data_IF_479268136038
#
_entry.id   IF_479268136038
#
_cell.length_a   1.000
_cell.length_b   1.000
_cell.length_c   1.000
_cell.angle_alpha   90.00
_cell.angle_beta   90.00
_cell.angle_gamma   90.00
#
_symmetry.space_group_name_H-M   'P 1'
#
loop_
_entity.id
_entity.type
_entity.pdbx_description
1 polymer ?
#
# COMPACT_ATOMS: atom_id res chain seq x y z
N UNK A 1 6.64 4.56 4.10
CA UNK A 1 7.52 5.78 4.40
C UNK A 1 7.35 6.04 5.57
N UNK A 2 7.99 6.57 6.52
CA UNK A 2 7.78 7.43 7.69
C UNK A 2 7.09 8.41 7.27
N UNK A 3 6.93 9.15 8.83
CA UNK A 3 6.44 10.37 9.08
C UNK A 3 7.36 11.96 8.68
N UNK A 4 8.57 11.19 8.60
CA UNK A 4 9.30 12.39 7.97
C UNK A 4 9.36 12.18 6.34
N UNK A 5 8.53 11.29 5.73
CA UNK A 5 8.68 10.84 4.22
C UNK A 5 9.92 10.37 3.76
N UNK A 6 10.78 9.62 5.15
CA UNK A 6 12.18 9.06 4.31
C UNK A 6 11.24 7.54 3.97
N UNK A 7 11.84 6.61 3.50
CA UNK A 7 11.86 5.37 3.43
C UNK A 7 12.48 4.67 4.10
N UNK A 8 11.70 3.76 4.34
CA UNK A 8 11.85 3.11 5.44
C UNK A 8 11.91 1.31 5.02
N UNK A 9 12.36 0.90 5.67
CA UNK A 9 12.43 -1.28 5.32
C UNK A 9 11.27 -1.39 5.97
N UNK A 10 10.99 -2.42 4.83
CA UNK A 10 9.39 -3.00 5.35
C UNK A 10 9.67 -4.99 4.95
N UNK A 11 9.23 -5.14 3.55
CA UNK A 11 9.43 -6.60 3.06
C UNK A 11 10.58 -6.11 2.12
N UNK A 12 11.24 -5.14 1.88
CA UNK A 12 12.76 -4.72 1.24
C UNK A 12 13.67 -4.53 2.56
N UNK A 13 15.00 -5.58 2.75
CA UNK A 13 15.69 -5.27 3.44
C UNK A 13 17.12 -4.13 3.68
N UNK A 14 17.09 -4.13 1.90
CA UNK A 14 18.21 -3.77 1.42
C UNK A 14 17.97 -3.05 -0.15
N UNK A 15 18.38 -1.86 -0.54
CA UNK A 15 18.34 -1.83 -2.17
C UNK A 15 20.07 -0.85 -2.71
N UNK A 16 19.81 -1.00 -3.77
CA UNK A 16 21.27 -0.31 -4.30
C UNK A 16 20.64 0.12 -5.81
N UNK A 17 21.57 0.85 -6.38
CA UNK A 17 21.19 1.28 -7.84
C UNK A 17 22.61 1.96 -8.88
N UNK A 18 22.98 1.07 -9.59
CA UNK A 18 23.87 1.47 -11.00
C UNK A 18 24.23 2.86 -10.97
N UNK A 19 25.57 3.03 -11.23
CA UNK A 19 25.88 4.44 -11.43
C UNK A 19 25.49 5.14 -12.18
N UNK A 20 24.52 4.13 -13.61
CA UNK A 20 24.10 5.13 -14.82
C UNK A 20 22.77 5.49 -14.14
N UNK A 21 22.32 4.69 -12.95
CA UNK A 21 21.07 5.17 -12.67
C UNK A 21 19.46 4.10 -12.96
N UNK A 22 20.39 3.52 -13.92
CA UNK A 22 19.48 1.95 -14.78
C UNK A 22 18.90 1.21 -14.41
N UNK A 23 19.48 0.28 -13.16
CA UNK A 23 19.63 -0.95 -12.82
C UNK A 23 19.46 -0.69 -11.05
N UNK A 24 18.03 -0.84 -10.68
CA UNK A 24 18.05 -1.30 -9.14
C UNK A 24 17.88 -2.49 -9.05
N UNK A 25 18.84 -2.96 -7.52
CA UNK A 25 18.76 -4.34 -7.08
C UNK A 25 18.09 -3.94 -5.44
N UNK A 26 17.26 -4.89 -5.34
CA UNK A 26 16.71 -5.07 -4.22
C UNK A 26 16.10 -6.52 -3.70
N UNK A 27 16.96 -6.47 -2.43
CA UNK A 27 16.79 -7.83 -1.56
C UNK A 27 15.28 -7.26 -0.35
N UNK A 28 14.73 -8.24 -0.36
CA UNK A 28 13.61 -8.94 0.07
C UNK A 28 13.82 -10.02 1.13
N UNK A 29 12.89 -9.74 2.15
CA UNK A 29 13.02 -10.87 3.39
C UNK A 29 12.76 -12.36 2.78
N UNK A 30 13.01 -12.98 2.81
CA UNK A 30 13.05 -15.36 3.07
C UNK A 30 11.73 -15.44 3.86
N UNK A 31 11.23 -14.47 5.09
CA UNK A 31 10.39 -14.93 6.17
C UNK A 31 8.66 -14.83 6.12
N UNK A 32 8.56 -14.10 4.83
CA UNK A 32 7.12 -13.62 4.34
C UNK A 32 6.75 -14.78 3.87
N UNK A 33 5.30 -14.87 4.25
CA UNK A 33 4.14 -15.78 3.60
C UNK A 33 2.93 -14.73 2.98
N UNK A 34 2.48 -15.24 2.26
CA UNK A 34 1.05 -14.66 1.80
C UNK A 34 -0.35 -15.28 2.92
N UNK A 35 -1.36 -14.98 2.98
CA UNK A 35 -2.51 -15.49 3.91
C UNK A 35 -2.92 -16.34 3.32
N UNK A 36 -2.89 -17.60 2.60
CA UNK A 36 -3.27 -18.37 1.86
C UNK A 36 -1.57 -19.64 2.74
N UNK A 37 -0.68 -19.13 2.82
CA UNK A 37 0.45 -19.50 3.22
C UNK A 37 1.17 -20.02 2.38
N UNK A 38 1.42 -19.89 1.35
CA UNK A 38 2.85 -19.80 0.46
C UNK A 38 3.32 -18.99 0.46
N UNK A 39 4.76 -19.41 0.18
CA UNK A 39 5.93 -18.18 0.35
C UNK A 39 5.80 -16.80 -0.54
N UNK A 40 5.75 -15.72 -0.03
CA UNK A 40 6.31 -14.26 -0.88
C UNK A 40 7.81 -14.43 -1.68
N UNK A 41 7.84 -14.69 -2.84
CA UNK A 41 9.24 -14.83 -3.11
C UNK A 41 9.63 -13.44 -4.28
N UNK A 42 11.25 -13.02 -4.89
CA UNK A 42 11.23 -12.22 -5.76
C UNK A 42 10.61 -12.64 -7.20
N UNK A 43 10.26 -13.68 -7.19
CA UNK A 43 9.15 -13.87 -8.33
C UNK A 43 7.56 -13.24 -8.25
N UNK A 44 7.06 -13.29 -7.49
CA UNK A 44 5.90 -12.54 -7.12
C UNK A 44 6.12 -11.03 -7.33
N UNK A 45 7.12 -10.59 -6.43
CA UNK A 45 7.90 -8.86 -6.79
C UNK A 45 7.51 -8.62 -8.47
N UNK A 46 8.59 -9.73 -9.13
CA UNK A 46 8.74 -9.59 -10.82
C UNK A 46 7.25 -9.67 -11.24
N UNK A 47 6.72 -10.67 -10.70
CA UNK A 47 5.09 -10.57 -12.06
C UNK A 47 4.66 -9.32 -11.81
N UNK A 48 4.65 -9.16 -9.89
CA UNK A 48 3.47 -7.81 -9.75
C UNK A 48 4.20 -6.50 -10.53
N UNK A 49 5.38 -5.89 -10.74
CA UNK A 49 5.42 -4.77 -11.41
C UNK A 49 5.34 -4.81 -12.73
N UNK A 50 5.79 -6.02 -13.55
CA UNK A 50 5.70 -6.12 -15.06
C UNK A 50 4.14 -6.07 -15.54
N UNK A 51 3.31 -6.62 -13.91
CA UNK A 51 2.19 -6.40 -14.71
C UNK A 51 1.46 -5.38 -14.72
N UNK A 52 1.95 -4.65 -13.47
CA UNK A 52 1.70 -2.88 -13.66
C UNK A 52 2.16 -2.00 -14.54
N UNK A 53 3.54 -2.49 -14.99
CA UNK A 53 3.70 -1.59 -15.97
C UNK A 53 2.80 -1.79 -17.19
N UNK A 54 2.26 -2.91 -17.39
CA UNK A 54 1.45 -3.62 -18.89
C UNK A 54 -0.31 -3.09 -18.89
N UNK A 55 -0.65 -2.49 -17.24
CA UNK A 55 -2.16 -2.36 -17.20
C UNK A 55 -2.47 -1.43 -16.19
N UNK A 56 -1.44 -1.07 -15.47
CA UNK A 56 -1.62 0.54 -14.76
C UNK A 56 -2.38 1.34 -15.46
N UNK A 57 -3.42 1.72 -14.48
CA UNK A 57 -3.95 3.13 -14.81
C UNK A 57 -3.94 4.17 -14.20
N UNK A 58 -3.59 4.29 -12.91
CA UNK A 58 -3.17 4.96 -11.69
C UNK A 58 -2.21 5.54 -10.90
N UNK A 59 -0.81 4.66 -11.32
CA UNK A 59 0.18 4.52 -10.91
C UNK A 59 1.03 4.58 -12.16
N UNK A 60 2.25 5.77 -12.43
CA UNK A 60 2.78 5.45 -13.84
C UNK A 60 4.56 4.83 -13.25
N UNK A 61 4.23 3.38 -14.56
CA UNK A 61 5.21 2.55 -14.28
C UNK A 61 6.49 2.55 -15.68
N UNK A 62 5.67 3.46 -16.39
CA UNK A 62 6.57 3.46 -17.92
C UNK A 62 8.08 4.17 -17.73
N UNK A 63 8.47 4.09 -16.55
CA UNK A 63 9.92 3.70 -16.62
C UNK A 63 10.52 2.68 -16.36
N UNK A 64 9.57 1.55 -15.81
CA UNK A 64 10.35 0.20 -15.80
C UNK A 64 9.99 -0.24 -17.31
N UNK A 65 11.37 -1.02 -17.40
CA UNK A 65 11.78 -1.89 -18.99
C UNK A 65 11.51 -3.12 -18.57
N UNK A 66 12.25 -3.92 -17.52
CA UNK A 66 11.57 -5.27 -16.88
C UNK A 66 11.79 -5.50 -15.57
N UNK A 67 10.95 -6.23 -14.57
CA UNK A 67 11.61 -6.49 -13.33
C UNK A 67 11.91 -7.99 -13.70
N UNK A 68 13.09 -8.74 -12.91
CA UNK A 68 13.53 -10.09 -12.69
C UNK A 68 13.31 -10.49 -11.24
N UNK A 69 13.43 -11.65 -11.29
CA UNK A 69 13.88 -12.62 -9.87
C UNK A 69 15.60 -12.86 -10.51
N UNK A 70 16.20 -12.36 -9.78
CA UNK A 70 17.54 -13.15 -9.87
C UNK A 70 18.03 -14.32 -8.96
N UNK A 71 17.18 -14.13 -7.57
CA UNK A 71 17.27 -15.65 -7.17
C UNK A 71 15.99 -15.33 -6.13
N UNK A 72 15.35 -16.57 -5.12
CA UNK A 72 14.34 -15.97 -4.08
C UNK A 72 14.26 -14.81 -3.52
N UNK A 73 14.84 -14.09 -3.68
CA UNK A 73 15.32 -12.60 -2.40
C UNK A 73 15.67 -11.57 -3.22
N UNK A 74 16.47 -11.57 -4.22
CA UNK A 74 16.74 -10.98 -5.18
C UNK A 74 16.23 -10.18 -6.50
N UNK A 75 15.48 -8.87 -6.51
CA UNK A 75 15.23 -8.78 -7.63
C UNK A 75 15.61 -7.65 -8.03
N UNK A 76 16.12 -7.68 -9.44
CA UNK A 76 16.33 -6.73 -10.31
C UNK A 76 15.31 -5.46 -11.01
N UNK A 77 14.91 -4.04 -11.07
CA UNK A 77 14.76 -3.08 -12.19
C UNK A 77 15.23 -2.88 -13.10
N UNK A 78 15.64 -2.89 -14.20
CA UNK A 78 15.41 -2.35 -15.77
C UNK A 78 14.98 -1.01 -16.13
N UNK A 79 15.49 -0.21 -15.72
CA UNK A 79 14.58 1.34 -16.21
C UNK A 79 15.29 1.49 -17.46
N UNK A 80 13.72 2.27 -18.33
CA UNK A 80 14.66 2.97 -19.83
C UNK A 80 15.19 3.87 -19.43
N UNK A 81 15.30 4.54 -18.35
CA UNK A 81 15.67 5.94 -18.24
C UNK A 81 16.08 6.18 -16.33
N UNK A 82 16.69 6.60 -16.13
CA UNK A 82 17.56 7.02 -14.82
C UNK A 82 16.29 7.61 -14.35
N UNK A 83 15.87 6.81 -13.13
CA UNK A 83 14.45 7.28 -12.06
C UNK A 83 14.68 7.54 -10.78
N UNK A 84 15.38 8.68 -10.26
CA UNK A 84 15.33 8.57 -8.43
C UNK A 84 14.57 8.35 -7.52
N UNK A 85 13.46 8.81 -8.48
CA UNK A 85 11.77 8.62 -7.11
C UNK A 85 11.47 7.17 -7.18
N UNK A 86 11.89 5.83 -7.77
CA UNK A 86 11.75 4.82 -7.67
C UNK A 86 11.60 4.16 -6.05
N UNK A 87 12.55 4.20 -5.36
CA UNK A 87 12.15 3.83 -4.05
C UNK A 87 10.62 4.32 -4.04
N UNK A 88 9.86 5.29 -4.15
CA UNK A 88 9.19 5.83 -3.44
C UNK A 88 7.70 5.25 -3.96
N UNK A 89 7.63 4.51 -5.59
CA UNK A 89 6.68 3.83 -6.28
C UNK A 89 6.85 2.76 -5.53
N UNK A 90 8.11 2.17 -5.08
CA UNK A 90 8.52 0.70 -4.40
C UNK A 90 7.16 0.93 -3.47
N UNK A 91 7.22 2.07 -2.52
CA UNK A 91 6.82 1.95 -1.02
C UNK A 91 5.73 1.93 -1.11
N UNK A 92 4.52 1.85 -2.23
CA UNK A 92 3.32 2.10 -2.34
C UNK A 92 2.58 1.16 -3.19
N UNK A 93 3.61 0.45 -4.11
CA UNK A 93 3.02 -0.44 -4.25
C UNK A 93 2.97 -1.84 -3.23
N UNK A 94 1.98 -2.65 -3.75
CA UNK A 94 1.82 -3.80 -3.06
C UNK A 94 1.94 -4.94 -3.91
N UNK A 95 1.95 -6.01 -3.44
CA UNK A 95 2.35 -7.37 -4.06
C UNK A 95 1.80 -8.13 -3.78
N UNK A 96 1.75 -8.46 -5.34
CA UNK A 96 0.51 -9.70 -5.24
C UNK A 96 1.03 -11.06 -5.54
N UNK A 97 0.31 -12.33 -5.10
CA UNK A 97 0.54 -13.59 -5.54
C UNK A 97 0.60 -14.20 -7.01
N UNK A 98 1.56 -14.28 -7.86
CA UNK A 98 1.64 -14.66 -9.16
C UNK A 98 0.41 -15.69 -9.49
N UNK A 99 0.97 -17.06 -8.31
CA UNK A 99 -0.12 -18.36 -8.64
C UNK A 99 -1.58 -18.21 -8.28
N UNK A 100 -2.23 -16.84 -7.96
CA UNK A 100 -3.33 -16.68 -7.31
C UNK A 100 -3.78 -15.44 -8.19
N UNK A 101 -3.12 -14.29 -9.23
CA UNK A 101 -3.42 -13.52 -9.76
C UNK A 101 -4.54 -13.95 -11.32
N UNK A 102 -5.86 -13.11 -10.98
CA UNK A 102 -6.41 -13.37 -11.88
C UNK A 102 -7.68 -12.35 -12.22
N UNK A 103 -8.82 -12.74 -12.91
CA UNK A 103 -9.24 -12.00 -13.04
C UNK A 103 -10.57 -11.61 -12.07
N UNK A 104 -10.92 -12.34 -10.92
CA UNK A 104 -11.58 -12.57 -9.48
C UNK A 104 -10.10 -11.93 -8.33
N UNK A 105 -9.19 -11.50 -8.55
CA UNK A 105 -8.22 -11.02 -7.70
C UNK A 105 -9.06 -9.67 -6.59
N UNK A 106 -9.26 -9.10 -7.51
CA UNK A 106 -9.61 -7.50 -6.74
C UNK A 106 -11.39 -8.37 -5.73
N UNK A 107 -11.30 -9.32 -5.51
CA UNK A 107 -12.67 -9.80 -4.93
C UNK A 107 -12.30 -10.41 -3.85
N UNK A 108 -11.29 -11.24 -4.11
CA UNK A 108 -10.51 -11.97 -2.93
C UNK A 108 -9.31 -12.31 -2.67
N UNK A 109 -8.81 -10.85 -2.62
CA UNK A 109 -7.16 -10.67 -2.32
C UNK A 109 -6.20 -11.10 -1.42
N UNK A 110 -5.60 -11.83 -1.88
CA UNK A 110 -4.35 -12.68 -1.24
C UNK A 110 -3.51 -11.56 -1.00
N UNK A 111 -3.06 -11.61 0.33
CA UNK A 111 -1.83 -10.31 1.21
C UNK A 111 -0.60 -10.65 1.33
N UNK A 112 0.19 -10.14 1.81
CA UNK A 112 1.31 -10.62 3.35
C UNK A 112 1.47 -9.58 4.45
N UNK A 113 0.19 -8.80 4.93
CA UNK A 113 0.10 -7.47 5.04
C UNK A 113 -0.31 -7.90 6.93
N UNK A 114 -0.57 -7.34 7.66
CA UNK A 114 -0.74 -7.11 9.45
C UNK A 114 -2.78 -7.69 9.36
N UNK A 115 -3.42 -7.62 8.60
CA UNK A 115 -4.83 -7.91 8.34
C UNK A 115 -5.22 -8.71 6.94
N UNK A 116 -6.49 -9.69 6.72
CA UNK A 116 -6.49 -10.11 6.08
C UNK A 116 -8.27 -9.77 5.89
N UNK A 117 -8.58 -9.43 4.06
CA UNK A 117 -10.05 -9.21 3.97
C UNK A 117 -10.69 -10.52 4.24
N UNK A 118 -11.90 -10.54 5.70
CA UNK A 118 -12.59 -11.43 5.91
C UNK A 118 -14.32 -11.84 4.72
N UNK A 119 -14.60 -10.22 4.92
CA UNK A 119 -16.00 -9.64 4.39
C UNK A 119 -16.07 -8.57 3.65
N UNK A 120 -16.54 -8.34 2.38
CA UNK A 120 -16.23 -7.03 1.81
C UNK A 120 -17.83 -6.96 1.38
N UNK A 121 -18.37 -6.13 1.48
CA UNK A 121 -20.05 -5.31 1.38
C UNK A 121 -19.83 -4.60 0.61
N UNK A 122 -20.03 -4.61 -0.95
CA UNK A 122 -19.62 -3.44 -1.71
C UNK A 122 -20.18 -2.34 -1.48
N UNK A 123 -20.24 -1.44 -1.38
CA UNK A 123 -20.37 0.16 -1.45
C UNK A 123 -20.78 0.31 0.44
N UNK A 124 -20.48 -0.87 1.24
CA UNK A 124 -21.31 0.07 2.64
C UNK A 124 -19.55 -0.66 3.73
N UNK A 125 -19.28 -1.61 3.48
CA UNK A 125 -17.76 -1.89 4.40
C UNK A 125 -17.10 -3.06 4.09
N UNK A 126 -15.66 -3.04 4.32
CA UNK A 126 -14.80 -4.08 4.81
C UNK A 126 -14.61 -4.95 5.96
N UNK A 127 -14.58 -5.99 6.69
CA UNK A 127 -14.18 -6.81 7.29
C UNK A 127 -12.91 -7.40 7.17
N UNK A 128 -12.10 -6.87 8.05
CA UNK A 128 -10.61 -6.77 8.31
C UNK A 128 -10.51 -7.82 9.29
N UNK A 129 -9.21 -9.25 9.59
CA UNK A 129 -9.07 -9.50 10.90
C UNK A 129 -7.40 -9.75 10.48
N UNK A 130 -7.08 -9.73 12.14
CA UNK A 130 -5.71 -9.77 11.83
C UNK A 130 -4.89 -10.62 11.50
N UNK A 131 -3.71 -11.07 10.25
CA UNK A 131 -3.20 -11.93 10.14
C UNK A 131 -2.37 -12.85 11.36
N UNK A 132 -2.29 -14.03 11.50
CA UNK A 132 -1.80 -14.44 12.63
C UNK A 132 -0.19 -14.78 12.35
N UNK A 133 0.28 -14.94 10.50
CA UNK A 133 1.41 -15.39 10.42
C UNK A 133 2.05 -13.76 9.41
N UNK A 134 1.38 -12.92 10.31
CA UNK A 134 2.08 -11.64 9.77
C UNK A 134 3.57 -11.38 10.06
N UNK A 135 4.83 -11.40 9.81
CA UNK A 135 6.22 -11.09 9.55
C UNK A 135 6.32 -10.12 10.87
N UNK A 136 6.22 -8.98 10.97
CA UNK A 136 6.16 -8.29 11.91
C UNK A 136 5.66 -8.36 13.06
N UNK A 137 5.24 -7.26 13.81
CA UNK A 137 4.33 -6.75 15.43
C UNK A 137 2.67 -7.02 15.09
N UNK A 138 2.27 -8.15 15.97
CA UNK A 138 0.90 -8.66 15.94
C UNK A 138 0.08 -7.72 16.14
N UNK A 139 -0.80 -7.24 15.27
CA UNK A 139 -1.70 -6.14 15.00
C UNK A 139 -2.88 -6.05 16.73
N UNK A 140 -3.01 -5.49 18.20
CA UNK A 140 -3.39 -5.33 18.69
C UNK A 140 -4.78 -5.29 18.41
N UNK A 141 -5.33 -5.15 17.50
CA UNK A 141 -6.95 -4.88 17.39
C UNK A 141 -7.18 -6.11 16.01
N UNK A 142 -7.89 -7.31 16.88
CA UNK A 142 -8.20 -8.35 16.01
C UNK A 142 -8.81 -8.49 15.01
N UNK A 143 -9.74 -7.27 15.05
CA UNK A 143 -10.64 -7.03 13.81
C UNK A 143 -10.98 -5.54 13.45
N UNK A 144 -11.37 -5.12 12.24
CA UNK A 144 -11.11 -3.80 12.34
C UNK A 144 -12.53 -3.90 10.87
N UNK A 145 -13.23 -2.85 11.06
CA UNK A 145 -14.60 -2.77 10.22
C UNK A 145 -14.23 -1.46 9.91
N UNK A 146 -13.78 -1.49 8.01
CA UNK A 146 -14.18 -0.29 7.28
C UNK A 146 -15.52 0.17 6.90
N UNK A 147 -16.17 1.21 7.73
CA UNK A 147 -17.87 1.88 6.70
C UNK A 147 -17.02 2.60 5.81
N UNK A 148 -17.68 2.63 4.47
CA UNK A 148 -17.86 3.43 3.44
C UNK A 148 -18.72 4.73 3.92
N UNK A 149 -18.81 5.83 4.21
CA UNK A 149 -19.20 6.92 3.66
C UNK A 149 -18.56 8.39 3.57
N UNK A 150 -19.45 9.61 3.32
CA UNK A 150 -18.52 11.02 3.31
C UNK A 150 -17.89 11.50 4.05
N UNK A 151 -17.05 12.43 4.72
CA UNK A 151 -16.99 13.19 5.18
C UNK A 151 -17.68 13.46 6.40
N UNK A 152 -18.90 14.10 5.67
CA UNK A 152 -19.75 14.74 6.75
C UNK A 152 -20.48 13.29 7.69
N UNK A 153 -21.15 11.87 7.19
CA UNK A 153 -21.14 11.29 7.25
C UNK A 153 -20.07 10.75 8.81
N UNK A 154 -18.79 10.23 7.94
CA UNK A 154 -18.14 10.15 8.89
C UNK A 154 -18.58 10.82 10.67
N UNK A 155 -17.87 12.52 10.03
CA UNK A 155 -17.99 13.27 11.57
C UNK A 155 -18.79 12.84 12.01
N UNK A 156 -20.22 12.19 11.56
CA UNK A 156 -21.77 12.48 12.39
C UNK A 156 -21.80 11.10 13.08
N UNK A 157 -21.10 10.14 12.36
CA UNK A 157 -20.62 8.50 12.98
C UNK A 157 -19.67 8.96 14.31
N UNK A 158 -18.72 9.41 14.87
CA UNK A 158 -17.91 10.16 15.28
C UNK A 158 -18.75 10.84 16.53
N UNK A 159 -19.82 11.41 16.61
CA UNK A 159 -20.73 12.57 17.19
C UNK A 159 -21.23 11.04 18.27
N UNK A 160 -22.01 10.25 17.22
CA UNK A 160 -22.74 9.37 17.84
C UNK A 160 -22.38 7.93 18.20
N UNK A 161 -20.96 7.88 18.32
CA UNK A 161 -19.93 6.76 19.20
C UNK A 161 -20.24 5.77 17.93
N UNK A 162 -20.39 5.69 16.91
CA UNK A 162 -20.81 4.25 16.11
C UNK A 162 -19.23 3.96 15.53
N UNK A 163 -18.38 4.56 15.52
CA UNK A 163 -16.82 4.47 14.66
C UNK A 163 -15.94 5.00 16.26
N UNK A 164 -14.88 4.13 15.77
CA UNK A 164 -13.92 4.60 17.20
C UNK A 164 -12.50 5.46 16.54
N UNK A 165 -12.82 5.68 15.01
CA UNK A 165 -11.65 6.66 13.90
C UNK A 165 -12.87 6.61 12.69
N UNK A 166 -12.27 8.65 12.49
CA UNK A 166 -13.19 9.30 11.82
C UNK A 166 -12.04 9.69 10.78
N UNK A 167 -12.10 9.86 9.43
CA UNK A 167 -11.62 10.63 8.46
C UNK A 167 -12.40 11.36 8.01
N UNK A 168 -12.31 12.91 8.48
CA UNK A 168 -12.97 13.75 7.99
C UNK A 168 -12.38 15.20 7.43
N UNK A 169 -13.00 16.14 6.98
CA UNK A 169 -12.44 17.26 6.03
C UNK A 169 -11.98 18.14 7.23
N UNK A 170 -11.04 19.12 7.12
CA UNK A 170 -10.72 20.21 7.59
C UNK A 170 -11.67 21.35 7.99
N UNK A 171 -12.72 21.36 7.75
CA UNK A 171 -13.47 22.12 7.83
C UNK A 171 -14.23 21.45 9.50
N UNK A 172 -13.79 20.00 9.76
CA UNK A 172 -14.19 19.97 10.89
C UNK A 172 -13.06 20.19 12.16
N UNK A 173 -11.91 20.42 11.75
CA UNK A 173 -10.35 20.80 12.51
C UNK A 173 -10.42 21.46 13.96
N UNK A 174 -11.37 22.98 13.79
CA UNK A 174 -11.66 23.19 15.18
C UNK A 174 -12.91 22.88 16.04
N UNK A 175 -13.76 21.99 15.26
CA UNK A 175 -14.82 21.20 16.54
C UNK A 175 -14.21 19.84 17.34
N UNK A 176 -14.47 19.76 18.43
CA UNK A 176 -14.28 18.76 19.57
C UNK A 176 -15.41 18.10 19.24
N UNK A 177 -15.13 16.64 19.69
CA UNK A 177 -16.07 15.06 19.81
C UNK A 177 -15.17 14.69 21.40
N UNK A 178 -16.51 14.54 21.78
CA UNK A 178 -16.37 14.06 23.31
C UNK A 178 -15.76 13.02 22.93
N UNK A 179 -14.42 12.41 23.66
CA UNK A 179 -14.13 11.15 24.00
C UNK A 179 -13.11 11.13 22.78
N UNK A 180 -12.61 12.27 22.04
CA UNK A 180 -12.48 11.58 20.53
C UNK A 180 -10.94 12.86 20.72
N UNK A 181 -10.08 12.43 20.04
CA UNK A 181 -8.78 13.51 20.08
C UNK A 181 -8.44 13.80 18.28
N UNK A 182 -8.22 15.01 17.90
CA UNK A 182 -7.73 15.45 16.58
C UNK A 182 -6.47 14.66 16.44
N UNK A 183 -6.25 13.89 15.14
CA UNK A 183 -5.00 13.94 14.61
C UNK A 183 -5.25 14.48 13.42
N UNK A 184 -4.24 15.57 13.29
CA UNK A 184 -3.71 17.02 12.06
C UNK A 184 -2.85 15.79 11.48
N UNK A 185 -3.09 15.49 10.35
CA UNK A 185 -1.46 14.56 9.75
C UNK A 185 -1.29 15.97 8.46
N UNK A 186 -0.21 15.79 8.61
CA UNK A 186 0.55 17.08 7.40
C UNK A 186 1.12 16.30 6.63
N UNK A 187 0.14 16.48 5.31
CA UNK A 187 0.94 15.81 4.00
C UNK A 187 1.43 16.47 2.93
N UNK A 188 2.14 16.41 1.86
CA UNK A 188 2.46 16.99 0.78
C UNK A 188 1.59 17.32 -0.50
N UNK A 189 0.51 16.47 -0.50
CA UNK A 189 -0.66 17.11 -0.90
C UNK A 189 -0.85 18.26 -1.69
N UNK A 190 -1.16 18.81 -2.68
CA UNK A 190 -1.36 20.20 -2.87
C UNK A 190 -3.13 20.26 -3.83
N UNK A 191 -3.86 20.75 -2.67
CA UNK A 191 -5.06 21.23 -3.12
C UNK A 191 -4.99 22.73 -3.93
N UNK A 192 -5.05 23.24 -5.13
CA UNK A 192 -5.14 24.17 -5.86
C UNK A 192 -5.82 24.29 -7.52
N UNK A 193 -5.64 25.16 -7.92
CA UNK A 193 -6.29 25.31 -9.82
C UNK A 193 -5.17 25.33 -10.18
N UNK A 194 -4.73 24.32 -11.12
CA UNK A 194 -4.37 23.97 -11.97
C UNK A 194 -4.56 25.24 -13.29
N UNK A 195 -3.87 25.81 -13.34
CA UNK A 195 -4.13 26.69 -14.75
C UNK A 195 -3.39 26.33 -15.54
N UNK A 196 -4.08 25.89 -16.81
CA UNK A 196 -3.29 25.64 -18.26
C UNK A 196 -1.76 26.74 -18.81
N UNK A 197 -0.95 26.31 -18.79
CA UNK A 197 0.37 26.99 -19.67
C UNK A 197 -0.17 27.08 -21.04
N UNK A 198 -0.74 28.24 -21.61
CA UNK A 198 -0.51 28.76 -22.85
C UNK A 198 0.26 28.81 -23.74
#
# INVERSE_FOLDING_TARGET
>A
TNTDLSIGMDLATDYSVSEDGLTWTVKIRDDVKFTDGEPLTAEDVAFTYNTLRDTSSVNDFTMLEEAKALDNTTVEFDMTRPYSIWPYTMAITGIVPEHAYGPDYGSHPIGSRRYIMKQWDKGQQVILTANPDYYGDEPEMKTVTVLFMDEDAAYAAALSGQVDLAYTSAAYSDQTVDGFSLLACKTVDNRGFNLPVI
#
